data_IF_465938034863
#
_entry.id   IF_465938034863
#
_cell.length_a   1.000
_cell.length_b   1.000
_cell.length_c   1.000
_cell.angle_alpha   90.00
_cell.angle_beta   90.00
_cell.angle_gamma   90.00
#
_symmetry.space_group_name_H-M   'P 1'
#
loop_
_entity.id
_entity.type
_entity.pdbx_description
1 polymer ?
#
# COMPACT_ATOMS: atom_id res chain seq x y z
N UNK A 1 -7.46 5.79 0.86
CA UNK A 1 -7.54 5.29 2.13
C UNK A 1 -8.31 5.73 2.70
N UNK A 2 -8.93 7.01 2.96
CA UNK A 2 -9.92 7.96 3.59
C UNK A 2 -11.51 7.15 2.94
N UNK A 3 -11.25 7.36 1.89
CA UNK A 3 -12.49 6.84 0.96
C UNK A 3 -13.17 5.26 1.64
N UNK A 4 -12.35 3.98 1.64
CA UNK A 4 -12.01 2.66 1.70
C UNK A 4 -12.23 2.62 3.76
N UNK A 5 -11.87 3.65 4.56
CA UNK A 5 -11.90 3.86 5.96
C UNK A 5 -13.48 4.02 6.18
N UNK A 6 -13.83 5.15 5.47
CA UNK A 6 -15.43 5.56 5.46
C UNK A 6 -16.49 4.16 5.15
N UNK A 7 -15.82 3.94 4.19
CA UNK A 7 -16.76 2.86 3.58
C UNK A 7 -17.11 1.61 4.71
N UNK A 8 -15.87 0.96 4.81
CA UNK A 8 -15.79 -0.30 5.53
C UNK A 8 -15.61 0.10 7.13
N UNK A 9 -15.12 0.96 7.52
CA UNK A 9 -14.22 1.33 9.39
C UNK A 9 -13.03 0.91 9.07
N UNK A 10 -12.38 1.85 10.39
CA UNK A 10 -10.75 1.38 10.45
C UNK A 10 -10.64 0.17 11.04
N UNK A 11 -11.34 -0.64 11.61
CA UNK A 11 -11.00 -2.20 11.75
C UNK A 11 -10.41 -2.98 10.57
N UNK A 12 -10.87 -2.82 9.62
CA UNK A 12 -11.33 -3.45 8.20
C UNK A 12 -10.44 -3.01 7.14
N UNK A 13 -9.41 -2.30 7.02
CA UNK A 13 -8.77 -1.83 6.31
C UNK A 13 -7.11 -2.24 6.19
N UNK A 14 -6.57 -2.70 5.56
CA UNK A 14 -5.05 -3.06 5.53
C UNK A 14 -4.07 -2.36 4.41
N UNK A 15 -2.91 -2.32 4.08
CA UNK A 15 -2.51 -2.17 2.54
C UNK A 15 -1.69 -2.99 2.15
N UNK A 16 -1.80 -3.07 0.89
CA UNK A 16 -0.95 -3.92 0.00
C UNK A 16 -0.31 -3.12 -1.22
N UNK A 17 1.07 -2.83 -1.30
CA UNK A 17 1.85 -1.57 -1.66
C UNK A 17 1.72 -2.12 -3.67
N UNK A 18 1.69 -3.27 -3.45
CA UNK A 18 1.93 -3.93 -5.05
C UNK A 18 3.11 -3.43 -5.54
N UNK A 19 4.29 -3.20 -4.71
CA UNK A 19 5.67 -2.80 -4.99
C UNK A 19 5.87 -3.96 -6.07
N UNK A 20 6.13 -3.94 -7.55
CA UNK A 20 6.63 -4.16 -8.56
C UNK A 20 7.71 -4.03 -9.15
N UNK A 21 8.23 -2.28 -9.45
CA UNK A 21 9.13 -2.35 -10.33
C UNK A 21 10.63 -3.04 -10.06
N UNK A 22 10.83 -3.20 -9.29
CA UNK A 22 11.85 -4.70 -8.98
C UNK A 22 11.62 -5.96 -9.54
N UNK A 23 10.53 -6.09 -9.14
CA UNK A 23 10.13 -7.39 -10.02
C UNK A 23 9.94 -7.29 -11.77
N UNK A 24 9.99 -6.36 -11.95
CA UNK A 24 9.34 -5.94 -13.62
C UNK A 24 10.85 -5.90 -14.46
N UNK A 25 11.66 -6.05 -13.87
CA UNK A 25 13.05 -5.78 -14.30
C UNK A 25 13.57 -7.72 -14.69
N UNK A 26 12.70 -8.52 -14.36
CA UNK A 26 12.98 -10.16 -14.77
C UNK A 26 12.00 -10.44 -15.70
N UNK A 27 10.79 -9.16 -16.19
CA UNK A 27 9.81 -9.74 -17.21
C UNK A 27 10.38 -9.29 -18.46
N UNK A 28 9.94 -10.30 -19.51
CA UNK A 28 10.66 -9.56 -21.03
C UNK A 28 10.34 -8.60 -21.20
N UNK A 29 10.66 -7.65 -22.23
CA UNK A 29 9.98 -6.28 -22.96
C UNK A 29 8.95 -6.55 -23.75
N UNK A 30 8.74 -7.72 -24.25
CA UNK A 30 7.48 -7.69 -25.44
C UNK A 30 6.30 -8.07 -23.86
N UNK A 31 6.77 -9.04 -23.24
CA UNK A 31 5.10 -8.81 -22.30
C UNK A 31 5.18 -7.38 -21.95
N UNK A 32 6.35 -6.73 -21.56
CA UNK A 32 5.93 -5.04 -20.51
C UNK A 32 4.86 -3.96 -21.51
N UNK A 33 5.60 -4.01 -23.13
CA UNK A 33 5.39 -3.32 -24.20
C UNK A 33 3.18 -3.85 -24.49
N UNK A 34 3.43 -5.64 -24.46
CA UNK A 34 1.88 -5.87 -24.05
C UNK A 34 0.99 -5.11 -23.53
N UNK A 35 1.34 -4.68 -21.94
CA UNK A 35 0.82 -4.33 -20.75
C UNK A 35 0.12 -2.86 -21.17
N UNK A 36 -1.19 -2.73 -20.72
CA UNK A 36 -2.00 -1.98 -21.04
C UNK A 36 -1.76 -0.33 -20.57
N UNK A 37 -0.54 -0.61 -19.53
CA UNK A 37 0.07 0.72 -18.51
C UNK A 37 1.48 -0.15 -18.44
N UNK A 38 2.42 1.01 -18.39
CA UNK A 38 3.61 0.60 -17.60
C UNK A 38 3.77 0.56 -16.18
N UNK A 39 4.04 -0.71 -15.68
CA UNK A 39 3.86 -0.48 -13.85
C UNK A 39 4.89 0.24 -13.74
N UNK A 40 4.43 1.01 -12.36
CA UNK A 40 5.42 2.21 -11.74
C UNK A 40 4.90 1.63 -10.12
N UNK A 41 5.84 1.74 -9.07
CA UNK A 41 5.83 2.18 -7.66
C UNK A 41 5.41 3.56 -7.50
N UNK A 42 4.10 3.78 -6.69
CA UNK A 42 3.61 4.95 -6.83
C UNK A 42 4.61 5.42 -5.26
N UNK A 43 5.19 4.77 -4.52
CA UNK A 43 6.20 5.25 -3.62
C UNK A 43 7.38 4.15 -3.82
N UNK A 44 8.81 4.62 -4.32
CA UNK A 44 9.96 4.23 -4.39
C UNK A 44 10.25 2.98 -3.68
N UNK A 45 9.90 1.74 -3.00
CA UNK A 45 10.56 0.48 -2.59
C UNK A 45 10.14 0.70 -1.28
N UNK A 46 10.04 -0.22 -0.78
CA UNK A 46 9.33 -0.59 0.58
C UNK A 46 10.19 0.49 1.76
N UNK A 47 11.17 0.77 1.31
CA UNK A 47 12.20 1.46 2.10
C UNK A 47 11.72 3.11 2.75
N UNK A 48 10.46 3.76 1.29
CA UNK A 48 9.84 4.82 1.28
C UNK A 48 8.39 4.85 2.29
N UNK A 49 8.02 3.39 2.44
CA UNK A 49 6.80 3.63 3.68
C UNK A 49 6.90 4.66 4.44
N UNK A 50 7.63 4.95 5.19
CA UNK A 50 7.32 6.25 6.18
C UNK A 50 6.91 7.55 5.33
N UNK A 51 6.90 7.85 4.12
CA UNK A 51 6.16 9.07 3.45
C UNK A 51 4.76 8.60 3.32
N UNK A 52 4.10 6.92 3.31
CA UNK A 52 2.95 6.83 3.68
C UNK A 52 2.35 7.50 5.11
N UNK A 53 3.01 7.22 6.50
CA UNK A 53 2.73 6.90 7.46
C UNK A 53 2.24 8.74 7.35
N UNK A 54 3.24 9.66 7.51
CA UNK A 54 3.55 11.29 7.34
C UNK A 54 2.36 11.21 6.48
N UNK A 55 1.93 10.95 5.11
CA UNK A 55 0.99 11.69 4.62
C UNK A 55 -0.59 10.77 5.29
N UNK A 56 -0.82 9.64 6.06
CA UNK A 56 -1.93 9.73 7.36
C UNK A 56 -1.85 10.65 8.16
N UNK A 57 -0.68 10.72 8.74
CA UNK A 57 -0.64 11.48 9.82
C UNK A 57 -0.76 12.73 9.72
N UNK A 58 -0.84 13.53 8.58
CA UNK A 58 -0.91 14.51 7.80
C UNK A 58 -2.82 14.64 7.67
N UNK A 59 -3.24 13.66 7.51
CA UNK A 59 -4.88 13.54 7.07
C UNK A 59 -5.48 13.48 8.70
N UNK A 60 -4.61 13.08 9.34
CA UNK A 60 -5.69 13.52 11.04
C UNK A 60 -5.57 11.70 11.72
N UNK A 61 -5.00 10.97 11.07
CA UNK A 61 -4.81 9.36 11.47
C UNK A 61 -3.88 9.25 13.18
N UNK A 62 -4.70 8.93 13.83
CA UNK A 62 -4.10 8.64 15.12
C UNK A 62 -3.03 7.30 14.85
N UNK A 63 -1.57 7.33 16.11
CA UNK A 63 -1.19 6.20 15.91
C UNK A 63 -1.76 4.80 16.34
N UNK A 64 -2.84 4.83 16.98
CA UNK A 64 -3.68 3.52 16.93
C UNK A 64 -4.07 3.16 15.37
N UNK A 65 -4.48 4.07 14.72
CA UNK A 65 -5.21 3.93 13.39
C UNK A 65 -4.21 3.31 13.03
N UNK A 66 -3.40 3.90 12.65
CA UNK A 66 -1.97 3.64 11.53
C UNK A 66 -1.50 2.33 12.13
N UNK A 67 -1.32 2.04 13.36
CA UNK A 67 -0.79 0.59 13.09
C UNK A 67 -1.54 -0.69 12.83
N UNK A 68 -3.50 -0.06 13.33
CA UNK A 68 -4.30 -0.90 12.56
C UNK A 68 -3.80 -1.15 11.08
N UNK A 69 -3.84 -0.08 10.19
CA UNK A 69 -3.56 0.11 8.49
C UNK A 69 -2.51 -0.57 8.55
N UNK A 70 -1.26 -0.49 8.64
CA UNK A 70 0.00 -1.55 8.82
C UNK A 70 0.08 -2.70 9.16
N UNK A 71 -0.84 -3.17 9.64
CA UNK A 71 -0.97 -4.75 10.15
C UNK A 71 -1.56 -5.46 11.29
N UNK A 72 -1.81 -4.84 12.06
CA UNK A 72 -2.47 -5.49 13.26
C UNK A 72 -4.26 -5.59 12.85
N UNK A 73 -4.81 -5.22 12.04
CA UNK A 73 -5.88 -5.45 11.38
C UNK A 73 -5.87 -6.83 10.81
N UNK A 74 -4.70 -7.44 9.72
CA UNK A 74 -4.05 -8.59 9.06
C UNK A 74 -4.01 -9.24 10.47
N UNK A 75 -3.10 -9.09 11.26
CA UNK A 75 -2.46 -9.67 12.27
C UNK A 75 -3.99 -10.24 12.85
N UNK A 76 -5.20 -9.78 13.51
CA UNK A 76 -6.67 -10.17 13.91
C UNK A 76 -7.22 -11.09 13.26
N UNK A 77 -6.90 -11.04 11.70
CA UNK A 77 -7.59 -11.86 10.27
C UNK A 77 -6.92 -13.34 10.12
N UNK A 78 -4.73 -13.62 10.69
CA UNK A 78 -4.59 -14.46 10.70
C UNK A 78 -4.90 -15.25 11.63
N UNK A 79 -5.08 -14.62 12.89
CA UNK A 79 -5.14 -15.40 13.83
C UNK A 79 -6.27 -16.30 14.45
#
# INVERSE_FOLDING_TARGET
MDHIVELTGIDHVGIGLDLCEELFKYVSPDVLASMPRKPFDVIKGHQNLPKLIEGLMNRGYKDLDIEKILGTNFLRIFK
#
